data_IF_467058945419
#
_entry.id   IF_467058945419
#
_cell.length_a   1.000
_cell.length_b   1.000
_cell.length_c   1.000
_cell.angle_alpha   90.00
_cell.angle_beta   90.00
_cell.angle_gamma   90.00
#
_symmetry.space_group_name_H-M   'P 1'
#
loop_
_entity.id
_entity.type
_entity.pdbx_description
1 polymer ?
#
# COMPACT_ATOMS: atom_id res chain seq x y z
N UNK A 1 -13.15 -6.02 -10.26
CA UNK A 1 -13.53 -4.58 -10.20
C UNK A 1 -12.21 -3.82 -9.94
N UNK A 2 -12.00 -2.78 -10.45
CA UNK A 2 -10.44 -1.90 -10.90
C UNK A 2 -10.64 -1.26 -9.10
N UNK A 3 -9.63 -1.92 -8.26
CA UNK A 3 -9.45 -1.75 -7.03
C UNK A 3 -8.45 -0.70 -6.94
N UNK A 4 -8.63 0.80 -7.15
CA UNK A 4 -7.20 1.64 -6.90
C UNK A 4 -6.83 1.08 -5.58
N UNK A 5 -5.57 1.08 -5.08
CA UNK A 5 -4.89 0.42 -4.25
C UNK A 5 -3.51 0.95 -3.99
N UNK A 6 -3.03 0.93 -2.52
CA UNK A 6 -1.63 0.89 -2.19
C UNK A 6 -1.04 -0.03 -2.13
N UNK A 7 0.31 -0.21 -2.30
CA UNK A 7 1.56 -1.72 -1.89
C UNK A 7 2.29 -1.06 -1.10
N UNK A 8 2.74 -1.68 0.01
CA UNK A 8 3.35 -1.24 0.89
C UNK A 8 4.54 -2.66 1.45
N UNK A 9 5.28 -2.36 2.94
CA UNK A 9 5.54 -3.62 3.39
C UNK A 9 5.47 -3.33 4.68
N UNK A 10 6.15 -4.39 5.63
CA UNK A 10 6.39 -3.66 7.19
C UNK A 10 7.61 -2.91 7.06
N UNK A 11 8.56 -2.91 6.20
CA UNK A 11 9.74 -2.10 6.36
C UNK A 11 9.57 -0.71 6.23
N UNK A 12 8.94 -0.82 5.14
CA UNK A 12 8.65 0.30 4.32
C UNK A 12 7.88 1.12 5.50
N UNK A 13 6.66 0.74 6.32
CA UNK A 13 6.53 0.71 7.44
C UNK A 13 7.05 1.47 8.74
N UNK A 14 7.64 0.79 9.01
CA UNK A 14 8.94 1.05 9.88
C UNK A 14 9.70 2.15 9.70
N UNK A 15 10.45 2.07 8.12
CA UNK A 15 11.14 3.47 7.88
C UNK A 15 10.21 4.95 7.69
N UNK A 16 9.04 4.72 7.23
CA UNK A 16 8.12 5.50 7.32
C UNK A 16 7.45 6.43 8.48
N UNK A 17 7.49 5.45 9.72
CA UNK A 17 7.46 5.98 11.46
C UNK A 17 8.62 6.40 12.01
N UNK A 18 10.12 5.99 11.11
CA UNK A 18 11.20 6.64 12.04
C UNK A 18 11.24 8.07 11.38
N UNK A 19 11.24 8.20 10.13
CA UNK A 19 11.14 9.31 9.53
C UNK A 19 9.89 10.64 9.90
N UNK A 20 8.89 9.99 10.33
CA UNK A 20 7.60 10.61 10.36
C UNK A 20 8.16 11.21 11.93
N UNK A 21 8.61 10.67 12.87
CA UNK A 21 9.10 11.02 13.91
C UNK A 21 9.96 11.92 14.11
N UNK A 22 10.66 12.29 13.08
CA UNK A 22 12.49 12.96 12.98
C UNK A 22 12.05 13.94 11.65
N UNK A 23 11.23 14.94 11.79
CA UNK A 23 11.42 16.24 10.62
C UNK A 23 13.00 16.22 10.22
N UNK A 24 13.87 16.08 10.84
CA UNK A 24 15.49 16.08 9.94
C UNK A 24 15.67 15.38 8.63
N UNK A 25 14.98 13.80 9.21
CA UNK A 25 14.60 13.22 8.17
C UNK A 25 14.21 13.36 6.65
N UNK A 26 12.91 14.34 6.76
CA UNK A 26 12.33 14.65 5.87
C UNK A 26 13.06 14.70 4.68
N UNK A 27 14.11 15.50 4.58
CA UNK A 27 14.43 16.14 3.11
C UNK A 27 15.14 15.17 2.59
N UNK A 28 16.22 14.33 3.52
CA UNK A 28 17.04 13.28 2.83
C UNK A 28 16.76 12.21 2.79
N UNK A 29 15.27 11.52 3.24
CA UNK A 29 14.70 10.19 2.76
C UNK A 29 14.68 9.97 1.51
N UNK A 30 14.73 8.92 1.43
CA UNK A 30 14.66 8.26 -0.23
C UNK A 30 13.14 7.98 -0.04
N UNK A 31 12.41 7.88 1.03
CA UNK A 31 11.15 7.27 0.95
C UNK A 31 10.04 8.09 -0.19
N UNK A 32 9.67 7.07 -0.13
CA UNK A 32 7.81 7.56 -1.44
C UNK A 32 7.86 8.54 -0.21
N UNK A 33 7.76 9.70 -0.99
CA UNK A 33 7.13 11.21 -0.19
C UNK A 33 5.93 12.24 -1.51
N UNK A 34 4.63 12.67 -1.40
CA UNK A 34 3.96 13.77 -1.86
C UNK A 34 4.48 15.23 -1.45
N UNK A 35 5.00 15.96 -2.60
CA UNK A 35 4.64 17.16 -1.90
C UNK A 35 3.45 17.79 -2.23
N UNK A 36 3.01 18.46 -1.06
CA UNK A 36 2.00 19.04 -0.93
C UNK A 36 1.82 20.38 -0.51
N UNK A 37 1.73 21.61 -1.40
CA UNK A 37 2.08 23.12 -1.41
C UNK A 37 3.80 23.12 -1.15
N UNK A 38 4.18 23.36 -0.20
CA UNK A 38 6.13 23.80 -0.04
C UNK A 38 6.48 22.47 1.05
N UNK A 39 5.48 21.98 1.21
CA UNK A 39 6.00 20.67 2.33
C UNK A 39 6.31 19.15 2.06
N UNK A 40 7.05 18.58 1.81
CA UNK A 40 6.75 17.07 1.53
C UNK A 40 6.87 16.76 2.75
N UNK A 41 6.03 15.44 2.57
CA UNK A 41 4.94 14.43 3.65
C UNK A 41 5.23 12.99 2.82
N UNK A 42 5.94 11.83 4.07
CA UNK A 42 6.16 10.73 3.35
C UNK A 42 5.06 9.79 3.24
N UNK A 43 4.69 9.06 2.80
CA UNK A 43 3.43 8.35 2.61
C UNK A 43 3.94 6.63 2.76
N UNK A 44 2.76 6.24 3.60
CA UNK A 44 2.61 4.82 4.31
C UNK A 44 2.77 3.74 3.05
N UNK A 45 2.97 4.20 1.24
CA UNK A 45 3.05 3.09 0.47
C UNK A 45 4.31 3.61 -0.47
N UNK A 46 4.80 2.59 -1.11
CA UNK A 46 5.66 2.73 -1.87
C UNK A 46 5.17 2.79 -3.44
N UNK A 47 3.95 1.81 -3.74
CA UNK A 47 3.16 1.53 -4.81
C UNK A 47 1.75 2.37 -5.12
N UNK A 48 1.34 2.34 -6.03
CA UNK A 48 -0.49 3.10 -6.01
C UNK A 48 -0.39 2.39 -7.53
N UNK A 49 -1.75 1.23 -7.44
CA UNK A 49 -2.17 1.14 -8.47
C UNK A 49 -3.10 0.52 -8.94
N UNK A 50 -3.92 -0.30 -9.73
CA UNK A 50 -4.98 -0.96 -9.91
C UNK A 50 -4.84 -1.96 -9.33
N UNK A 51 -5.52 -3.24 -8.66
CA UNK A 51 -5.31 -4.36 -8.11
C UNK A 51 -6.68 -4.98 -8.58
N UNK A 52 -6.44 -5.98 -9.43
CA UNK A 52 -7.74 -7.00 -9.54
C UNK A 52 -7.21 -8.19 -9.19
N UNK A 53 -8.62 -8.21 -8.59
CA UNK A 53 -8.83 -9.88 -8.41
C UNK A 53 -9.50 -10.84 -9.37
N UNK A 54 -8.91 -11.61 -10.34
CA UNK A 54 -9.40 -12.24 -11.42
C UNK A 54 -9.86 -13.93 -10.93
N UNK A 55 -10.21 -14.88 -11.70
CA UNK A 55 -10.55 -16.04 -11.04
C UNK A 55 -10.01 -17.27 -10.37
N UNK A 56 -8.43 -16.48 -11.18
CA UNK A 56 -7.05 -17.40 -10.47
C UNK A 56 -6.06 -17.43 -9.88
N UNK A 57 -5.92 -15.48 -9.82
CA UNK A 57 -4.68 -14.99 -9.56
C UNK A 57 -5.52 -13.49 -9.03
N UNK A 58 -3.82 -12.94 -8.51
CA UNK A 58 -4.56 -11.16 -8.29
C UNK A 58 -3.00 -10.85 -9.33
N UNK A 59 -4.05 -9.47 -9.82
CA UNK A 59 -3.05 -8.97 -10.71
C UNK A 59 -2.91 -7.27 -10.25
N UNK A 60 -1.45 -6.89 -10.20
CA UNK A 60 -1.06 -5.55 -9.85
C UNK A 60 -0.74 -4.76 -10.38
N UNK A 61 -1.11 -3.85 -10.76
CA UNK A 61 -0.29 -2.34 -12.11
C UNK A 61 -0.65 -1.17 -11.50
N UNK A 62 0.79 -1.16 -11.09
CA UNK A 62 0.94 0.30 -10.88
C UNK A 62 1.09 1.35 -11.77
N UNK A 63 0.23 2.70 -11.17
CA UNK A 63 -0.03 3.62 -11.94
C UNK A 63 0.52 4.79 -11.78
N UNK A 64 1.39 6.18 -12.00
CA UNK A 64 2.08 6.65 -12.14
C UNK A 64 0.68 8.23 -11.39
N UNK A 65 0.98 8.23 -10.65
CA UNK A 65 -0.58 9.47 -10.30
C UNK A 65 0.18 10.81 -11.20
N UNK A 66 -0.55 11.31 -11.29
CA UNK A 66 -0.68 12.96 -12.31
C UNK A 66 -0.28 14.05 -11.25
N UNK A 67 0.78 14.42 -11.32
CA UNK A 67 1.64 15.80 -10.85
C UNK A 67 0.75 16.71 -11.29
N UNK A 68 0.17 17.79 -10.60
CA UNK A 68 -0.51 19.00 -10.26
C UNK A 68 0.87 20.08 -9.67
N UNK A 69 0.24 21.83 -10.09
CA UNK A 69 0.77 22.49 -9.80
C UNK A 69 1.36 22.05 -8.42
N UNK A 70 0.48 22.04 -7.63
CA UNK A 70 1.09 22.20 -6.06
C UNK A 70 1.24 20.61 -5.32
N UNK A 71 0.99 19.49 -6.33
CA UNK A 71 0.63 18.02 -5.73
C UNK A 71 2.00 17.58 -6.61
N UNK A 72 3.03 16.92 -6.15
CA UNK A 72 4.10 16.32 -6.92
C UNK A 72 4.35 14.79 -5.79
N UNK A 73 4.48 14.02 -6.76
CA UNK A 73 4.87 12.42 -5.92
C UNK A 73 6.33 11.90 -6.34
N UNK A 74 6.91 11.50 -5.52
CA UNK A 74 8.46 11.36 -5.55
C UNK A 74 8.68 10.06 -4.85
N UNK A 75 9.72 9.32 -5.89
CA UNK A 75 10.07 8.11 -5.10
C UNK A 75 9.22 6.71 -4.90
N UNK A 76 8.04 7.03 -5.99
CA UNK A 76 6.73 5.58 -5.83
C UNK A 76 7.65 4.21 -7.13
N UNK A 77 7.26 3.85 -6.50
CA UNK A 77 7.46 2.62 -7.65
C UNK A 77 7.03 2.31 -8.46
N UNK A 78 6.70 3.28 -9.90
CA UNK A 78 5.67 3.23 -10.87
C UNK A 78 5.25 1.82 -11.85
N UNK A 79 6.49 0.75 -11.96
CA UNK A 79 6.96 0.37 -12.31
C UNK A 79 7.06 -1.09 -11.78
N UNK A 80 6.11 -1.09 -10.87
CA UNK A 80 6.03 -2.25 -10.01
C UNK A 80 4.37 -2.78 -10.67
N UNK A 81 4.87 -4.47 -11.55
CA UNK A 81 3.75 -5.41 -12.27
C UNK A 81 3.96 -6.34 -11.68
N UNK A 82 3.07 -6.85 -10.89
CA UNK A 82 2.89 -8.42 -10.24
C UNK A 82 1.95 -9.60 -10.57
N UNK A 83 1.92 -10.68 -10.75
CA UNK A 83 0.48 -11.33 -10.87
C UNK A 83 1.24 -12.51 -10.09
N UNK A 84 0.17 -13.20 -8.89
CA UNK A 84 0.50 -13.85 -7.90
C UNK A 84 -1.09 -15.05 -8.02
N UNK A 85 -0.59 -16.28 -8.53
CA UNK A 85 -1.84 -17.48 -8.29
C UNK A 85 -2.58 -17.93 -6.95
N UNK A 86 -3.78 -17.64 -6.67
CA UNK A 86 -4.08 -17.70 -4.99
C UNK A 86 -3.51 -18.86 -4.83
N UNK A 87 -2.99 -20.20 -5.47
CA UNK A 87 -2.10 -21.18 -4.61
C UNK A 87 -1.02 -21.28 -4.15
N UNK A 88 -0.31 -19.85 -4.92
CA UNK A 88 0.75 -19.55 -4.24
C UNK A 88 0.94 -18.65 -3.02
N UNK A 89 -0.67 -18.15 -2.62
CA UNK A 89 -0.45 -17.46 -1.39
C UNK A 89 -0.57 -18.32 -0.22
N UNK A 90 0.60 -18.30 0.42
CA UNK A 90 0.67 -18.95 1.98
C UNK A 90 -0.23 -18.41 3.23
N UNK A 91 -0.53 -16.97 3.08
CA UNK A 91 -0.90 -16.52 4.01
C UNK A 91 -1.83 -15.21 3.94
N UNK A 92 -2.80 -15.23 4.59
CA UNK A 92 -3.83 -13.65 4.50
C UNK A 92 -4.37 -13.21 5.51
N UNK A 93 -3.40 -12.34 6.19
CA UNK A 93 -3.91 -11.70 7.49
C UNK A 93 -4.26 -9.83 7.59
N UNK A 94 -5.18 -10.03 8.35
CA UNK A 94 -4.86 -8.14 9.05
C UNK A 94 -3.84 -7.89 9.23
N UNK A 95 -3.97 -6.31 9.02
CA UNK A 95 -2.01 -6.11 9.88
C UNK A 95 -2.45 -4.47 9.77
N UNK A 96 -2.15 -4.33 11.41
CA UNK A 96 -2.07 -2.71 11.49
C UNK A 96 -0.67 -2.85 11.94
N UNK A 97 0.09 -1.88 12.08
CA UNK A 97 0.92 -1.37 12.36
C UNK A 97 1.27 -1.25 14.22
N UNK A 98 1.85 -1.82 15.23
CA UNK A 98 2.19 -1.57 16.39
C UNK A 98 2.29 -0.19 16.57
N UNK A 99 3.25 0.31 16.12
CA UNK A 99 4.03 1.31 16.30
C UNK A 99 3.56 3.07 16.20
N UNK A 100 2.14 3.33 15.52
CA UNK A 100 2.12 3.88 14.39
C UNK A 100 1.83 5.10 14.82
N UNK A 101 2.31 6.38 14.25
CA UNK A 101 2.20 7.55 14.76
C UNK A 101 1.14 8.46 14.99
N UNK A 102 -0.13 8.17 14.68
CA UNK A 102 -1.70 8.25 14.96
C UNK A 102 -2.29 7.34 14.48
N UNK A 103 -3.35 7.02 15.14
CA UNK A 103 -4.33 6.02 14.52
C UNK A 103 -4.94 6.25 12.89
N UNK A 104 -5.27 7.64 12.45
CA UNK A 104 -4.99 8.48 11.38
C UNK A 104 -4.33 7.49 10.48
N UNK A 105 -3.27 7.13 10.61
CA UNK A 105 -2.46 6.84 9.64
C UNK A 105 -1.99 4.87 9.83
N UNK A 106 -2.98 4.75 10.73
CA UNK A 106 -2.72 3.04 10.74
C UNK A 106 -3.65 2.24 10.35
N UNK A 107 -3.75 2.49 8.76
CA UNK A 107 -4.18 1.85 8.27
C UNK A 107 -4.89 0.40 8.49
N UNK A 108 -5.56 -0.02 7.91
CA UNK A 108 -5.92 -1.64 8.36
C UNK A 108 -5.68 -1.84 6.84
N UNK A 109 -4.14 -2.85 6.76
CA UNK A 109 -3.58 -3.46 6.01
C UNK A 109 -4.04 -4.98 5.76
N UNK A 110 -3.94 -5.28 4.57
CA UNK A 110 -4.21 -7.04 4.41
C UNK A 110 -2.42 -6.91 4.02
N UNK A 111 -2.30 -8.40 4.84
CA UNK A 111 -0.87 -8.82 4.69
C UNK A 111 -0.74 -10.26 3.66
N UNK A 112 -0.15 -10.08 2.43
CA UNK A 112 -0.19 -11.35 2.08
C UNK A 112 1.03 -11.71 2.00
N UNK A 113 1.41 -13.44 2.18
CA UNK A 113 2.72 -14.02 2.01
C UNK A 113 2.03 -14.56 0.76
N UNK A 114 3.25 -14.94 -0.19
CA UNK A 114 3.22 -16.57 -1.04
C UNK A 114 5.13 -16.74 -1.35
N UNK A 115 4.69 -17.96 -1.97
CA UNK A 115 5.80 -18.33 -2.56
C UNK A 115 6.37 -18.03 -3.14
N UNK A 116 6.38 -17.06 -3.95
CA UNK A 116 6.88 -16.15 -5.03
C UNK A 116 7.34 -14.95 -4.40
N UNK A 117 8.58 -14.87 -5.16
CA UNK A 117 9.42 -13.72 -4.25
C UNK A 117 9.32 -12.65 -5.10
N UNK A 118 7.97 -12.16 -5.26
CA UNK A 118 7.89 -10.79 -5.40
C UNK A 118 7.82 -10.23 -4.28
N UNK A 119 8.38 -8.87 -3.68
CA UNK A 119 8.13 -8.18 -2.74
C UNK A 119 8.59 -8.94 -1.57
N UNK A 120 9.75 -9.61 -2.10
CA UNK A 120 10.15 -11.02 -1.05
C UNK A 120 9.28 -11.55 -0.04
N UNK A 121 8.53 -11.79 -0.92
CA UNK A 121 7.17 -12.57 -0.15
C UNK A 121 6.54 -12.17 0.62
N UNK A 122 6.36 -11.11 0.93
CA UNK A 122 5.38 -10.56 2.14
C UNK A 122 5.15 -8.95 1.81
N UNK A 123 4.06 -8.72 1.52
CA UNK A 123 3.73 -7.49 1.19
C UNK A 123 2.06 -7.01 1.75
N UNK A 124 1.92 -5.71 1.72
CA UNK A 124 0.66 -5.19 2.23
C UNK A 124 -0.32 -4.40 1.19
N UNK A 125 -1.54 -4.36 1.48
CA UNK A 125 -2.46 -4.24 0.39
C UNK A 125 -3.28 -3.37 1.18
N UNK A 126 -3.44 -2.14 0.91
CA UNK A 126 -4.88 -1.41 1.47
C UNK A 126 -5.35 -0.61 0.14
N UNK A 127 -7.12 -0.59 -0.05
CA UNK A 127 -7.04 0.35 -0.55
C UNK A 127 -7.19 1.86 -0.41
N UNK A 128 -6.82 2.35 -1.65
CA UNK A 128 -6.54 3.98 -1.73
C UNK A 128 -7.78 4.19 -1.29
N UNK A 129 -7.41 5.92 -0.51
CA UNK A 129 -7.88 6.61 -0.30
C UNK A 129 -7.91 7.86 -0.32
N UNK A 130 -8.33 9.27 -0.10
CA UNK A 130 -7.97 11.02 -0.26
C UNK A 130 -8.67 11.46 1.08
N UNK A 131 -7.29 12.11 1.92
CA UNK A 131 -8.06 13.30 3.38
C UNK A 131 -8.81 12.53 4.16
N UNK A 132 -9.65 13.00 5.10
CA UNK A 132 -10.40 12.42 6.24
C UNK A 132 -10.86 11.12 6.15
N UNK A 133 -10.91 10.69 4.62
CA UNK A 133 -11.91 9.12 4.13
C UNK A 133 -11.62 7.80 4.54
N UNK A 134 -10.58 8.16 5.87
CA UNK A 134 -10.25 6.60 6.66
C UNK A 134 -11.06 5.62 6.69
N UNK A 135 -11.96 5.81 6.84
CA UNK A 135 -13.22 4.94 7.04
C UNK A 135 -13.80 4.05 5.77
N UNK A 136 -13.58 4.80 4.32
CA UNK A 136 -13.99 4.31 3.20
C UNK A 136 -12.60 3.80 2.83
N UNK A 137 -11.70 3.69 3.13
CA UNK A 137 -10.35 3.15 3.19
C UNK A 137 -10.37 1.61 3.83
N UNK A 138 -10.85 1.38 5.06
CA UNK A 138 -11.24 0.66 6.07
C UNK A 138 -12.30 -0.56 5.12
N UNK A 139 -13.27 0.56 4.92
CA UNK A 139 -14.34 -0.73 4.09
C UNK A 139 -14.19 -1.06 2.74
N UNK A 140 -13.27 -0.34 2.30
CA UNK A 140 -12.79 -0.87 0.42
C UNK A 140 -11.67 -2.22 0.75
N UNK A 141 -10.43 -1.85 1.87
CA UNK A 141 -9.42 -2.54 2.19
C UNK A 141 -10.49 -3.68 2.83
N UNK A 142 -11.43 -3.66 3.19
CA UNK A 142 -12.47 -5.04 3.82
C UNK A 142 -12.84 -5.70 2.59
N UNK A 143 -13.43 -4.88 1.79
CA UNK A 143 -13.68 -5.49 0.53
C UNK A 143 -13.51 -6.33 -0.49
N UNK A 144 -11.90 -5.81 -0.41
CA UNK A 144 -10.57 -6.80 -1.40
C UNK A 144 -10.29 -7.92 -0.51
N UNK A 145 -10.23 -7.60 1.20
CA UNK A 145 -9.53 -8.90 2.17
C UNK A 145 -10.66 -9.76 1.62
N UNK A 146 -12.09 -10.03 1.83
CA UNK A 146 -13.02 -10.67 1.87
C UNK A 146 -13.24 -11.20 0.59
N UNK A 147 -12.57 -10.75 -0.95
CA UNK A 147 -12.61 -11.05 -2.11
C UNK A 147 -11.59 -12.00 -2.13
N UNK A 148 -10.30 -11.79 -2.31
CA UNK A 148 -9.16 -12.16 -2.11
C UNK A 148 -9.10 -13.71 -1.04
N UNK A 149 -9.95 -13.29 0.19
CA UNK A 149 -10.02 -14.48 1.10
C UNK A 149 -11.42 -15.74 0.14
N UNK A 150 -12.22 -15.49 -0.30
CA UNK A 150 -12.80 -15.98 -1.11
C UNK A 150 -12.48 -16.85 -1.92
N UNK A 151 -11.75 -16.91 -2.57
CA UNK A 151 -11.01 -17.21 -3.90
C UNK A 151 -9.80 -18.13 -3.62
N UNK A 152 -9.01 -17.67 -2.34
CA UNK A 152 -8.04 -18.79 -1.61
C UNK A 152 -8.26 -19.95 -0.68
N UNK A 153 -9.07 -19.53 -0.59
CA UNK A 153 -10.43 -21.07 0.16
C UNK A 153 -11.36 -21.84 -0.49
N UNK A 154 -11.39 -21.66 -2.24
CA UNK A 154 -12.20 -22.87 -2.82
C UNK A 154 -10.83 -23.96 -3.41
#
# INVERSE_FOLDING_TARGET
>A
MNNLTWISSIQHLDSFISVAKDSSKLRTTKLPKVRALFSFVPIVYFSRGILNVEERSILYNANKPQNGFFKGYYNLQNDLHFEIDFNEITSIERYKHPNSINDYFNTNWIRIKTSKEILNGDFLVAQHGTGPTMKQVNEGSDRIYKEILSRVNR
#
